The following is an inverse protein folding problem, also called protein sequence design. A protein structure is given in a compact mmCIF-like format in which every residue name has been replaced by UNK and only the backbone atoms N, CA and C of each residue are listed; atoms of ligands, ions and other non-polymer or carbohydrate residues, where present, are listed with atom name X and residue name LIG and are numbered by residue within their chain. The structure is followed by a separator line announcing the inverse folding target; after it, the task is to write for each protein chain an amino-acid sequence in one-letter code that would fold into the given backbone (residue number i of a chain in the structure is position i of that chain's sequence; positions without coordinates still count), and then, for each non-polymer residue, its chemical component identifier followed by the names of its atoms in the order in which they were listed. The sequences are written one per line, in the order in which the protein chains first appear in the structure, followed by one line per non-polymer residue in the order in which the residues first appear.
data_IF_955402023551
#
_entry.id   IF_955402023551
#
_cell.length_a   1.000
_cell.length_b   1.000
_cell.length_c   1.000
_cell.angle_alpha   90.00
_cell.angle_beta   90.00
_cell.angle_gamma   90.00
#
_symmetry.space_group_name_H-M   'P 1'
#
loop_
_entity.id
_entity.type
_entity.pdbx_description
1 polymer ?
#
# COMPACT_ATOMS: atom_id res chain seq x y z
N UNK A 1 28.95 -8.78 -4.88
CA UNK A 1 28.86 -7.83 -5.13
C UNK A 1 29.34 -7.15 -3.88
N UNK A 2 30.87 -5.96 -3.32
CA UNK A 2 30.91 -5.61 -2.30
C UNK A 2 30.20 -4.71 -1.78
N UNK A 3 29.22 -3.95 -0.94
CA UNK A 3 28.36 -3.61 -0.08
C UNK A 3 28.59 -1.94 0.21
N UNK A 4 29.84 -1.21 -0.42
CA UNK A 4 30.85 -0.57 -0.99
C UNK A 4 29.99 0.42 -1.78
N UNK A 5 28.95 1.42 -1.53
CA UNK A 5 28.71 2.04 -2.51
C UNK A 5 26.94 2.19 -2.63
N UNK A 6 26.23 1.86 -1.59
CA UNK A 6 25.13 2.71 -1.38
C UNK A 6 25.32 4.12 -0.94
N UNK A 7 25.22 4.81 -2.24
CA UNK A 7 24.99 6.25 -2.18
C UNK A 7 24.53 6.84 -0.80
N UNK A 8 24.69 7.59 0.36
CA UNK A 8 23.63 8.27 1.17
C UNK A 8 22.25 8.48 0.92
N UNK A 9 22.17 8.71 -0.36
CA UNK A 9 20.85 9.16 -0.93
C UNK A 9 19.84 8.34 -1.06
N UNK A 10 20.75 6.80 -1.63
CA UNK A 10 19.62 5.77 -2.09
C UNK A 10 18.93 5.42 -0.27
N UNK A 11 19.45 5.55 0.71
CA UNK A 11 19.29 5.25 1.84
C UNK A 11 18.59 6.23 2.47
N UNK A 12 18.65 7.64 2.35
CA UNK A 12 17.58 8.55 2.79
C UNK A 12 16.37 8.64 2.17
N UNK A 13 16.21 8.49 0.88
CA UNK A 13 15.20 8.43 0.04
C UNK A 13 14.01 6.83 0.55
N UNK A 14 15.05 5.89 0.59
CA UNK A 14 14.14 4.94 1.38
C UNK A 14 13.80 4.93 2.95
N UNK A 15 14.70 5.83 3.59
CA UNK A 15 13.99 6.37 4.61
C UNK A 15 13.11 7.23 4.77
N UNK A 16 12.77 8.04 4.03
CA UNK A 16 11.73 9.32 3.84
C UNK A 16 10.61 8.29 2.77
N UNK A 17 10.40 7.70 2.43
CA UNK A 17 9.68 6.91 1.70
C UNK A 17 8.89 5.28 2.94
N UNK A 18 9.51 5.27 3.79
CA UNK A 18 9.37 4.31 5.11
C UNK A 18 8.36 5.67 6.12
N UNK A 19 9.12 6.69 6.19
CA UNK A 19 8.24 7.56 7.21
C UNK A 19 7.29 8.32 6.33
N UNK A 20 7.40 8.40 4.93
CA UNK A 20 5.37 8.76 4.63
C UNK A 20 4.75 7.69 4.79
N UNK A 21 5.07 6.30 4.66
CA UNK A 21 4.22 5.10 4.72
C UNK A 21 3.90 4.80 6.13
N UNK A 22 4.76 4.82 6.99
CA UNK A 22 4.60 4.54 8.57
C UNK A 22 3.63 5.58 8.76
N UNK A 23 3.79 6.97 8.43
CA UNK A 23 2.71 8.14 8.97
C UNK A 23 1.19 7.81 8.72
N UNK A 24 0.98 7.42 7.63
CA UNK A 24 -0.20 6.54 7.01
C UNK A 24 -0.36 5.49 7.45
N UNK A 25 0.41 4.47 8.01
CA UNK A 25 -0.58 3.51 8.60
C UNK A 25 -0.29 3.45 9.98
N UNK A 26 0.12 4.34 10.82
CA UNK A 26 0.16 5.29 12.10
C UNK A 26 -1.32 5.89 12.11
N UNK A 27 -1.52 6.71 11.12
CA UNK A 27 -2.43 8.00 10.83
C UNK A 27 -3.81 6.89 11.29
N UNK A 28 -3.77 5.72 9.93
CA UNK A 28 -4.97 5.25 10.09
C UNK A 28 -5.75 4.22 10.96
N UNK A 29 -4.39 3.66 11.69
CA UNK A 29 -4.66 2.94 13.18
C UNK A 29 -4.79 3.55 14.25
N UNK A 30 -4.82 4.63 13.94
CA UNK A 30 -5.20 6.04 15.14
C UNK A 30 -6.67 6.34 15.15
N UNK A 31 -6.94 6.74 13.72
CA UNK A 31 -8.27 7.02 12.89
C UNK A 31 -9.29 5.95 13.26
N UNK A 32 -9.09 5.07 12.64
CA UNK A 32 -10.01 3.88 13.53
C UNK A 32 -10.06 3.43 14.89
N UNK A 33 -10.24 4.01 15.53
CA UNK A 33 -10.41 3.79 17.09
C UNK A 33 -10.88 4.84 17.74
N UNK A 34 -12.11 5.32 17.50
CA UNK A 34 -12.63 6.30 18.23
C UNK A 34 -14.65 5.27 18.57
N UNK A 35 -14.20 4.17 19.40
CA UNK A 35 -15.06 3.99 20.47
C UNK A 35 -16.19 4.90 20.89
N UNK A 36 -16.23 5.46 20.47
CA UNK A 36 -17.17 6.69 21.25
C UNK A 36 -18.98 5.48 21.77
N UNK A 37 -18.50 5.02 23.11
CA UNK A 37 -19.77 4.58 23.58
C UNK A 37 -20.94 5.12 23.72
N UNK A 38 -22.01 4.84 22.51
CA UNK A 38 -23.27 4.66 22.66
C UNK A 38 -24.14 3.67 23.37
N UNK A 39 -24.45 3.49 24.57
CA UNK A 39 -25.55 2.73 25.34
C UNK A 39 -26.51 2.71 24.62
N UNK A 40 -26.75 1.96 23.86
CA UNK A 40 -28.43 2.09 23.28
C UNK A 40 -28.99 0.91 23.05
N UNK A 41 -29.69 0.32 23.76
CA UNK A 41 -30.72 -0.49 24.39
C UNK A 41 -31.76 -0.61 22.49
N UNK A 42 -31.66 -1.82 22.16
CA UNK A 42 -32.75 -2.19 21.47
C UNK A 42 -33.55 -1.15 20.21
N UNK A 43 -33.06 -1.64 18.80
CA UNK A 43 -34.43 -1.84 17.86
C UNK A 43 -34.02 -3.16 16.70
N UNK A 44 -34.57 -3.81 16.17
CA UNK A 44 -33.97 -4.72 15.15
C UNK A 44 -34.42 -4.04 13.83
N UNK A 45 -33.68 -2.90 13.57
CA UNK A 45 -33.64 -2.22 11.92
C UNK A 45 -33.62 -3.39 11.22
N UNK A 46 -34.43 -3.63 10.37
CA UNK A 46 -34.23 -4.43 9.02
C UNK A 46 -33.65 -3.70 8.18
N UNK A 47 -31.81 -3.98 7.93
CA UNK A 47 -30.71 -3.30 6.96
C UNK A 47 -31.66 -3.83 5.85
N UNK A 48 -31.99 -2.81 5.15
CA UNK A 48 -32.61 -2.78 3.67
C UNK A 48 -30.90 -3.10 2.47
N UNK A 49 -30.73 -4.47 2.36
CA UNK A 49 -29.84 -4.84 1.48
C UNK A 49 -30.35 -4.11 0.14
N UNK A 50 -29.50 -2.83 -0.06
CA UNK A 50 -29.75 -2.02 -1.24
C UNK A 50 -28.91 -2.94 -2.18
N UNK A 51 -28.97 -4.04 -2.96
CA UNK A 51 -27.98 -4.61 -3.94
C UNK A 51 -27.26 -4.14 -4.70
N UNK A 52 -26.27 -3.33 -4.44
CA UNK A 52 -25.24 -2.55 -5.03
C UNK A 52 -24.59 -4.06 -4.43
N UNK A 53 -23.82 -4.53 -5.05
CA UNK A 53 -22.47 -5.64 -4.92
C UNK A 53 -21.71 -5.07 -4.34
N UNK A 54 -21.29 -5.32 -3.09
CA UNK A 54 -20.36 -4.70 -2.36
C UNK A 54 -19.23 -5.52 -2.29
N UNK A 55 -18.71 -4.76 -3.13
CA UNK A 55 -17.07 -5.03 -4.05
C UNK A 55 -15.97 -5.56 -2.66
N UNK A 56 -15.73 -6.50 -2.52
CA UNK A 56 -15.65 -7.51 -1.48
C UNK A 56 -13.72 -7.46 -1.84
N UNK A 57 -13.41 -6.10 -1.27
CA UNK A 57 -11.64 -5.88 -1.24
C UNK A 57 -10.78 -6.63 -0.46
N UNK A 58 -11.76 -7.22 0.86
CA UNK A 58 -11.06 -7.79 1.90
C UNK A 58 -10.81 -9.33 1.51
N UNK A 59 -11.83 -9.86 0.76
CA UNK A 59 -11.70 -11.51 0.38
C UNK A 59 -10.91 -11.55 -1.26
N UNK A 60 -10.25 -10.13 -1.48
CA UNK A 60 -9.68 -9.98 -3.39
C UNK A 60 -8.11 -10.56 -2.89
N UNK A 61 -8.01 -11.69 -4.13
CA UNK A 61 -6.93 -12.38 -4.10
C UNK A 61 -5.20 -11.81 -4.49
N UNK A 62 -6.13 -10.55 -5.46
CA UNK A 62 -4.99 -9.56 -5.87
C UNK A 62 -5.51 -8.21 -6.02
N UNK A 63 -5.08 -7.42 -6.09
CA UNK A 63 -5.27 -6.00 -6.07
C UNK A 63 -4.28 -4.99 -7.06
N UNK A 64 -4.94 -4.04 -7.79
CA UNK A 64 -3.79 -2.88 -8.60
C UNK A 64 -4.48 -1.46 -8.16
N UNK A 65 -3.95 -0.64 -7.97
CA UNK A 65 -4.44 0.52 -7.93
C UNK A 65 -3.29 1.52 -7.35
N UNK A 66 -3.66 3.09 -7.64
CA UNK A 66 -2.81 3.75 -7.69
C UNK A 66 -3.12 4.83 -6.16
N UNK A 67 -1.53 5.31 -6.15
CA UNK A 67 -2.18 6.29 -4.31
C UNK A 67 -1.20 7.74 -5.03
N UNK A 68 -1.84 8.38 -5.10
CA UNK A 68 -1.23 9.51 -5.31
C UNK A 68 -1.20 10.46 -3.83
N UNK A 69 -0.20 10.94 -3.25
CA UNK A 69 -0.07 11.33 -2.27
C UNK A 69 0.30 12.97 -2.66
N UNK A 70 -0.52 14.44 -1.98
CA UNK A 70 -0.11 15.64 -2.43
C UNK A 70 0.45 16.02 -1.04
N UNK A 71 1.91 16.17 -0.60
CA UNK A 71 1.78 16.64 0.90
C UNK A 71 1.79 18.19 0.53
N UNK A 72 1.47 18.57 1.97
CA UNK A 72 1.68 20.47 1.60
C UNK A 72 2.86 20.95 2.06
N UNK A 73 4.02 19.88 2.35
CA UNK A 73 5.46 20.35 2.29
C UNK A 73 6.27 19.64 1.70
N UNK A 74 6.03 18.41 0.82
CA UNK A 74 7.13 18.14 0.45
C UNK A 74 6.75 17.59 -1.21
N UNK A 75 7.39 17.00 -2.02
CA UNK A 75 7.24 16.97 -3.61
C UNK A 75 5.81 15.26 -3.28
N UNK A 76 4.99 16.12 -4.54
CA UNK A 76 4.48 14.89 -4.72
C UNK A 76 4.53 13.97 -4.94
N UNK A 77 4.29 12.75 -4.45
CA UNK A 77 4.29 11.36 -5.12
C UNK A 77 3.47 10.31 -5.18
N UNK A 78 3.58 9.51 -6.36
CA UNK A 78 2.46 8.49 -6.82
C UNK A 78 2.81 7.28 -6.94
N UNK A 79 2.33 6.16 -6.69
CA UNK A 79 2.36 5.23 -6.22
C UNK A 79 1.67 4.14 -7.45
N UNK A 80 1.92 3.25 -7.78
CA UNK A 80 1.14 1.99 -8.49
C UNK A 80 1.34 0.88 -7.47
N UNK A 81 0.34 0.30 -6.87
CA UNK A 81 0.64 -1.15 -6.06
C UNK A 81 -0.38 -2.19 -7.04
N UNK A 82 0.76 -3.11 -7.07
CA UNK A 82 0.25 -4.62 -7.53
C UNK A 82 0.53 -5.42 -6.73
N UNK A 83 -1.00 -6.20 -5.72
CA UNK A 83 -0.31 -6.92 -5.14
C UNK A 83 -1.22 -8.47 -5.86
N UNK A 84 -0.45 -9.66 -5.36
CA UNK A 84 -1.14 -10.92 -5.84
C UNK A 84 -0.40 -12.16 -4.53
N UNK A 85 -1.83 -12.85 -4.58
CA UNK A 85 -1.84 -13.66 -3.27
C UNK A 85 -2.26 -13.02 -2.19
N UNK A 86 -3.00 -11.58 -1.81
CA UNK A 86 -3.12 -11.06 -0.49
C UNK A 86 -4.24 -11.90 0.14
N UNK A 87 -3.83 -12.27 1.69
CA UNK A 87 -4.20 -12.76 2.72
C UNK A 87 -3.87 -14.10 2.78
N UNK A 88 -2.88 -14.78 1.97
CA UNK A 88 -1.72 -15.73 2.32
C UNK A 88 -0.44 -15.17 2.55
N UNK A 89 0.30 -16.19 3.26
CA UNK A 89 1.97 -16.67 3.30
C UNK A 89 2.66 -15.87 1.99
N UNK A 90 1.84 -16.41 1.07
CA UNK A 90 2.78 -16.31 -0.25
C UNK A 90 2.06 -14.71 -1.12
N UNK A 91 1.74 -14.10 0.13
CA UNK A 91 1.46 -12.49 -1.02
C UNK A 91 2.68 -11.77 -1.58
N UNK A 92 3.04 -11.68 -2.54
CA UNK A 92 3.79 -10.45 -3.27
C UNK A 92 3.14 -9.27 -3.78
N UNK A 93 4.03 -8.50 -3.51
CA UNK A 93 4.20 -6.48 -3.71
C UNK A 93 4.93 -6.06 -4.62
N UNK A 94 4.54 -5.35 -5.62
CA UNK A 94 5.06 -4.25 -6.72
C UNK A 94 4.70 -3.05 -6.27
N UNK A 95 5.39 -2.36 -6.05
CA UNK A 95 5.51 -0.69 -5.73
C UNK A 95 6.35 -0.18 -6.76
N UNK A 96 5.74 0.41 -7.69
CA UNK A 96 6.29 1.40 -8.43
C UNK A 96 5.53 3.02 -7.99
N UNK A 97 6.95 3.52 -8.23
CA UNK A 97 7.26 4.80 -6.88
C UNK A 97 7.72 5.99 -7.73
N UNK A 98 6.91 6.92 -8.36
CA UNK A 98 7.41 7.94 -9.16
C UNK A 98 7.28 9.04 -8.59
N UNK A 99 8.45 10.05 -8.30
CA UNK A 99 8.59 11.66 -8.27
C UNK A 99 9.13 12.21 -9.54
N UNK A 100 8.91 13.85 -9.32
CA UNK A 100 9.56 14.61 -10.13
C UNK A 100 11.16 14.42 -10.40
N UNK A 101 11.92 13.84 -9.74
CA UNK A 101 12.80 13.87 -9.73
C UNK A 101 13.47 12.49 -9.97
N UNK A 102 12.61 11.38 -9.64
CA UNK A 102 12.83 9.97 -9.41
C UNK A 102 11.90 8.89 -9.50
N UNK A 103 12.74 7.59 -10.09
CA UNK A 103 11.49 6.61 -9.78
C UNK A 103 12.05 5.42 -9.24
N UNK A 104 11.39 4.33 -8.50
CA UNK A 104 11.66 3.40 -8.36
C UNK A 104 10.79 2.01 -8.18
N UNK A 105 11.33 1.06 -8.12
CA UNK A 105 10.29 -0.01 -8.26
C UNK A 105 11.07 -1.02 -7.28
N UNK A 106 10.02 -1.17 -5.61
CA UNK A 106 10.10 -2.32 -5.21
C UNK A 106 9.24 -3.77 -5.34
N UNK A 107 10.13 -4.80 -5.51
CA UNK A 107 9.58 -6.24 -5.55
C UNK A 107 9.45 -6.77 -4.38
N UNK A 108 8.80 -7.47 -2.98
CA UNK A 108 8.41 -7.78 -2.36
C UNK A 108 7.71 -9.25 -2.35
N UNK A 109 8.43 -9.95 -2.35
CA UNK A 109 7.95 -11.58 -2.40
C UNK A 109 8.27 -12.56 -1.54
N UNK A 110 6.71 -12.55 -0.57
CA UNK A 110 6.34 -13.53 0.08
C UNK A 110 7.25 -15.12 0.36
N UNK A 111 6.80 -15.28 -1.28
CA UNK A 111 7.02 -16.90 -1.35
C UNK A 111 8.13 -16.85 -1.25
N UNK A 112 9.26 -16.48 -1.42
CA UNK A 112 10.57 -16.61 -1.56
C UNK A 112 11.38 -15.62 -0.66
N UNK A 113 11.01 -15.02 0.50
CA UNK A 113 11.02 -14.20 1.31
C UNK A 113 12.08 -13.25 0.68
N UNK A 114 12.18 -12.97 -0.38
CA UNK A 114 13.03 -11.92 -1.10
C UNK A 114 12.53 -10.01 -1.36
N UNK A 115 13.61 -9.78 -1.80
CA UNK A 115 13.32 -8.07 -1.61
C UNK A 115 14.34 -7.79 -3.12
N UNK A 116 13.45 -6.90 -4.18
CA UNK A 116 14.53 -6.36 -5.22
C UNK A 116 14.54 -4.86 -4.83
N UNK A 117 15.12 -3.86 -5.24
CA UNK A 117 14.53 -2.62 -5.51
C UNK A 117 14.83 -2.31 -7.06
N UNK A 118 15.07 -1.61 -7.58
CA UNK A 118 15.36 -1.29 -9.10
C UNK A 118 15.56 0.52 -9.07
N UNK A 119 16.57 0.94 -9.29
CA UNK A 119 16.87 2.52 -8.99
C UNK A 119 18.47 2.49 -10.10
N UNK A 120 17.98 3.92 -10.93
CA UNK A 120 19.05 3.98 -11.62
C UNK A 120 19.86 3.18 -12.87
N UNK A 121 18.69 2.67 -12.40
CA UNK A 121 18.58 1.64 -14.31
C UNK A 121 19.27 0.14 -13.86
N UNK A 122 19.37 0.13 -12.74
CA UNK A 122 19.88 -1.52 -11.84
C UNK A 122 18.64 -2.30 -11.08
N UNK A 123 18.82 -3.22 -10.64
CA UNK A 123 18.03 -4.09 -9.68
C UNK A 123 18.97 -4.27 -9.07
N UNK A 124 18.94 -3.93 -7.79
CA UNK A 124 19.63 -4.65 -6.40
C UNK A 124 19.10 -5.54 -5.57
N UNK A 125 19.68 -6.66 -5.52
CA UNK A 125 19.04 -7.35 -4.11
C UNK A 125 19.07 -7.34 -2.77
N UNK A 126 18.15 -6.78 -2.12
CA UNK A 126 17.87 -6.59 -0.64
C UNK A 126 17.29 -7.29 -0.12
N UNK A 127 17.09 -8.76 -0.20
CA UNK A 127 16.70 -9.89 0.36
C UNK A 127 17.30 -10.26 1.57
N UNK A 128 18.44 -9.53 2.01
CA UNK A 128 19.31 -9.61 3.44
C UNK A 128 18.21 -8.96 4.30
N UNK A 129 17.65 -7.68 4.10
CA UNK A 129 16.56 -6.87 4.48
C UNK A 129 15.30 -7.32 4.47
N UNK A 130 14.54 -8.19 4.07
CA UNK A 130 13.40 -8.74 3.38
C UNK A 130 12.41 -8.14 5.06
N UNK A 131 12.45 -8.73 6.44
CA UNK A 131 11.96 -8.58 7.39
C UNK A 131 11.71 -7.52 7.55
N UNK A 132 12.19 -6.16 7.20
CA UNK A 132 11.81 -4.78 7.56
C UNK A 132 11.18 -4.26 6.49
N UNK A 133 11.63 -4.53 4.84
CA UNK A 133 10.59 -4.39 3.92
C UNK A 133 9.51 -4.77 4.04
N UNK A 134 9.39 -6.13 4.56
CA UNK A 134 7.96 -6.72 4.73
C UNK A 134 7.42 -6.20 5.44
N UNK A 135 7.21 -5.90 7.05
CA UNK A 135 6.83 -4.95 7.93
C UNK A 135 6.01 -3.71 7.68
N UNK A 136 6.88 -3.09 6.36
CA UNK A 136 6.64 -1.60 6.44
C UNK A 136 5.36 -1.79 5.27
N UNK A 137 5.66 -2.72 4.22
CA UNK A 137 4.82 -2.45 2.88
C UNK A 137 3.65 -3.64 2.87
N UNK A 138 3.82 -4.26 4.03
CA UNK A 138 2.17 -5.38 4.27
C UNK A 138 1.74 -4.10 5.16
N UNK A 139 2.55 -3.55 6.22
CA UNK A 139 1.27 -2.77 7.06
C UNK A 139 1.04 -1.41 6.20
N UNK A 140 1.58 -0.79 5.55
CA UNK A 140 0.88 -0.08 4.24
C UNK A 140 -0.44 -0.55 3.87
N UNK A 141 -0.15 -1.58 3.16
CA UNK A 141 -1.57 -2.29 2.48
C UNK A 141 -2.33 -3.09 3.38
N UNK A 142 -2.06 -3.52 4.13
CA UNK A 142 -3.06 -3.79 5.30
C UNK A 142 -4.09 -2.45 6.01
N UNK A 143 -3.47 -1.15 5.37
CA UNK A 143 -3.83 0.13 6.10
C UNK A 143 -4.94 0.22 4.93
N UNK A 144 -4.63 0.48 3.69
CA UNK A 144 -4.78 0.45 2.21
C UNK A 144 -6.51 -0.61 2.30
N UNK A 145 -6.55 -1.80 2.64
CA UNK A 145 -7.75 -3.00 2.31
C UNK A 145 -8.36 -2.11 3.83
N UNK A 146 -8.25 -1.87 4.79
CA UNK A 146 -9.05 -1.35 5.81
C UNK A 146 -10.03 -0.34 5.26
N UNK A 147 -9.31 1.05 4.56
CA UNK A 147 -9.77 2.71 4.25
C UNK A 147 -11.03 2.13 2.97
N UNK A 148 -10.34 0.87 2.44
CA UNK A 148 -11.58 0.65 0.87
C UNK A 148 -12.58 -0.49 1.28
N UNK A 149 -12.23 -0.76 2.73
CA UNK A 149 -13.99 -1.37 3.33
C UNK A 149 -15.15 -0.78 2.73
N UNK A 150 -15.13 0.56 2.90
CA UNK A 150 -16.28 1.28 2.75
C UNK A 150 -16.56 1.81 1.44
N UNK A 151 -15.57 1.41 0.27
CA UNK A 151 -15.55 1.74 -0.98
C UNK A 151 -16.50 1.16 -1.96
N UNK A 152 -17.22 1.91 -2.23
CA UNK A 152 -18.38 1.28 -2.89
C UNK A 152 -18.30 0.33 -4.67
N UNK A 153 -16.84 0.39 -4.76
CA UNK A 153 -16.37 -0.16 -5.99
C UNK A 153 -16.25 0.81 -7.31
N UNK A 154 -16.73 2.10 -7.50
CA UNK A 154 -16.65 3.15 -8.22
C UNK A 154 -16.18 4.10 -7.64
N UNK A 155 -15.18 4.93 -8.76
CA UNK A 155 -14.69 5.85 -8.50
C UNK A 155 -12.99 6.46 -7.56
N UNK A 156 -13.01 6.93 -7.29
CA UNK A 156 -11.95 6.94 -6.44
C UNK A 156 -12.29 7.19 -4.70
N UNK A 157 -11.10 6.70 -3.75
CA UNK A 157 -11.06 7.18 -2.54
C UNK A 157 -10.49 8.14 -2.10
N UNK A 158 -10.49 9.45 -1.27
CA UNK A 158 -9.66 9.78 -0.90
C UNK A 158 -10.07 10.32 0.96
N UNK A 159 -8.73 10.69 1.42
CA UNK A 159 -8.78 11.18 2.81
C UNK A 159 -7.41 12.29 2.34
N UNK A 160 -8.04 13.42 4.10
CA UNK A 160 -7.08 14.44 4.22
C UNK A 160 -6.29 13.63 5.48
N UNK A 161 -5.14 14.33 5.51
CA UNK A 161 -3.82 13.77 6.92
C UNK A 161 -3.55 15.20 7.08
N UNK A 162 -2.91 14.79 8.13
CA UNK A 162 -1.83 16.50 8.88
C UNK A 162 -1.15 16.92 7.68
N UNK A 163 -0.55 16.03 6.71
CA UNK A 163 0.69 16.06 6.34
C UNK A 163 0.08 16.37 4.29
N UNK A 164 -0.81 16.38 4.36
CA UNK A 164 -1.40 16.57 2.80
C UNK A 164 -2.90 15.30 2.79
N UNK A 165 -3.30 15.72 1.12
CA UNK A 165 -3.80 14.99 0.67
C UNK A 165 -3.83 13.57 0.34
N UNK A 166 -4.88 12.08 0.31
CA UNK A 166 -4.02 11.22 -0.27
C UNK A 166 -5.29 10.72 -1.04
N UNK A 167 -5.07 10.13 -2.39
CA UNK A 167 -6.41 9.75 -3.39
C UNK A 167 -5.76 8.36 -4.03
N UNK A 168 -6.55 6.81 -3.26
CA UNK A 168 -6.35 5.86 -4.09
C UNK A 168 -7.80 6.02 -5.11
N UNK A 169 -6.85 5.62 -6.59
CA UNK A 169 -7.77 5.63 -7.90
C UNK A 169 -7.14 4.66 -8.83
N UNK A 170 -7.64 4.33 -9.79
CA UNK A 170 -7.85 3.13 -10.62
C UNK A 170 -7.90 1.92 -10.02
N UNK A 171 -8.67 1.55 -9.15
CA UNK A 171 -8.67 0.73 -8.20
C UNK A 171 -8.94 -0.40 -9.02
N UNK A 172 -8.50 -1.85 -9.16
CA UNK A 172 -9.09 -2.87 -9.90
C UNK A 172 -8.96 -4.14 -9.18
N UNK A 173 -9.58 -4.95 -8.36
CA UNK A 173 -10.18 -6.20 -7.50
C UNK A 173 -9.82 -7.55 -8.56
N UNK A 174 -8.71 -8.37 -8.27
CA UNK A 174 -8.70 -9.39 -9.10
C UNK A 174 -8.26 -9.25 -9.88
N UNK A 175 -7.34 -8.38 -10.56
CA UNK A 175 -6.49 -8.20 -11.88
C UNK A 175 -5.84 -9.83 -12.18
N UNK A 176 -5.42 -10.10 -13.35
CA UNK A 176 -4.88 -11.02 -13.75
C UNK A 176 -3.50 -10.53 -13.57
N UNK A 177 -2.57 -10.69 -13.05
CA UNK A 177 -0.83 -10.42 -12.63
C UNK A 177 0.04 -11.76 -12.88
N UNK A 178 0.77 -11.26 -13.88
CA UNK A 178 1.63 -12.19 -14.17
C UNK A 178 2.93 -12.26 -13.48
N UNK A 179 3.33 -13.53 -13.29
CA UNK A 179 4.44 -13.64 -12.19
C UNK A 179 5.66 -12.84 -12.57
N UNK A 180 6.01 -12.66 -13.57
CA UNK A 180 7.12 -12.34 -13.85
C UNK A 180 7.05 -10.95 -13.35
N UNK A 181 5.97 -10.21 -12.72
CA UNK A 181 5.96 -8.62 -12.12
C UNK A 181 6.54 -9.11 -10.81
N UNK A 182 6.68 -9.91 -10.21
CA UNK A 182 6.97 -10.44 -8.63
C UNK A 182 8.76 -10.91 -8.48
N UNK A 183 9.07 -10.81 -9.66
CA UNK A 183 10.56 -11.52 -9.76
C UNK A 183 11.54 -10.45 -10.15
N UNK A 184 12.93 -10.94 -9.88
CA UNK A 184 13.94 -10.34 -10.43
C UNK A 184 15.01 -10.97 -10.63
#
# INVERSE_FOLDING_TARGET
MDKKGMSKIVIVVIIVAILAVSSIAVYLAMSGGTDDGVNGNGDTSDTTDNGGTTVDVEGASSLQFKVSVNSADAESMEYTYMVKNAGTSSLMMRIEMQSESESFIYIINGAQEKVWIYSGDEWIDFSDAYPTYWETWNSAMEGYQSSLLDWTGVGDWTYTTPNGEIRIYDITINPSLADSLFQH
#
